data_IF_473763244444
#
_entry.id   IF_473763244444
#
_cell.length_a   1.000
_cell.length_b   1.000
_cell.length_c   1.000
_cell.angle_alpha   90.00
_cell.angle_beta   90.00
_cell.angle_gamma   90.00
#
_symmetry.space_group_name_H-M   'P 1'
#
loop_
_entity.id
_entity.type
_entity.pdbx_description
1 polymer ?
#
# COMPACT_ATOMS: atom_id res chain seq x y z
N UNK A 1 -46.88 16.03 -32.47
CA UNK A 1 -46.35 16.72 -31.34
C UNK A 1 -45.39 16.05 -31.08
N UNK A 2 -43.15 16.60 -31.44
CA UNK A 2 -42.25 16.00 -31.31
C UNK A 2 -42.32 15.81 -29.49
N UNK A 3 -41.56 15.20 -29.28
CA UNK A 3 -40.43 14.77 -28.11
C UNK A 3 -39.57 13.69 -28.31
N UNK A 4 -38.47 14.49 -28.00
CA UNK A 4 -36.88 14.23 -28.23
C UNK A 4 -36.50 13.88 -26.46
N UNK A 5 -35.45 13.04 -26.22
CA UNK A 5 -34.66 12.42 -24.96
C UNK A 5 -35.23 11.06 -24.32
N UNK A 6 -34.37 10.80 -24.13
CA UNK A 6 -33.37 10.31 -23.48
C UNK A 6 -32.33 9.39 -24.05
N UNK A 7 -30.96 9.44 -24.48
CA UNK A 7 -29.87 8.35 -24.96
C UNK A 7 -29.94 7.42 -23.87
N UNK A 8 -30.03 6.30 -24.11
CA UNK A 8 -29.50 5.12 -23.74
C UNK A 8 -27.87 5.00 -23.91
N UNK A 9 -27.11 5.25 -22.53
CA UNK A 9 -25.62 5.04 -23.09
C UNK A 9 -25.66 3.66 -23.68
N UNK A 10 -24.11 3.58 -24.35
CA UNK A 10 -23.94 2.25 -25.05
C UNK A 10 -23.79 1.12 -23.84
N UNK A 11 -24.35 0.35 -23.67
CA UNK A 11 -23.75 -1.24 -22.53
C UNK A 11 -22.58 -1.28 -23.49
N UNK A 12 -21.76 -2.19 -22.37
CA UNK A 12 -20.97 -3.17 -22.42
C UNK A 12 -19.54 -2.09 -23.01
N UNK A 13 -18.76 -1.14 -22.27
CA UNK A 13 -17.70 -1.14 -22.31
C UNK A 13 -16.63 -2.31 -21.43
N UNK A 14 -16.08 -3.40 -22.21
CA UNK A 14 -15.59 -4.34 -22.09
C UNK A 14 -14.01 -4.23 -21.03
N UNK A 15 -14.23 -5.09 -19.97
CA UNK A 15 -13.45 -4.53 -18.76
C UNK A 15 -12.14 -4.93 -19.29
N UNK A 16 -11.00 -3.49 -19.46
CA UNK A 16 -9.31 -4.09 -20.05
C UNK A 16 -8.89 -5.42 -19.54
N UNK A 17 -8.86 -6.15 -20.49
CA UNK A 17 -8.08 -7.76 -20.06
C UNK A 17 -6.70 -7.29 -19.21
N UNK A 18 -6.93 -8.49 -18.13
CA UNK A 18 -6.47 -8.27 -16.32
C UNK A 18 -4.66 -8.55 -16.80
N UNK A 19 -4.08 -7.23 -17.10
CA UNK A 19 -2.97 -7.39 -17.48
C UNK A 19 -1.89 -7.95 -16.27
N UNK A 20 -1.32 -9.60 -16.76
CA UNK A 20 -0.48 -10.32 -16.26
C UNK A 20 0.68 -9.49 -15.56
N UNK A 21 0.50 -8.74 -14.33
CA UNK A 21 1.58 -7.98 -13.96
C UNK A 21 2.89 -8.40 -13.86
N UNK A 22 3.89 -8.85 -14.37
CA UNK A 22 5.14 -9.48 -13.73
C UNK A 22 5.46 -9.00 -12.56
N UNK A 23 5.22 -10.00 -11.75
CA UNK A 23 6.11 -9.62 -10.45
C UNK A 23 7.86 -9.23 -10.79
N UNK A 24 8.19 -7.72 -10.58
CA UNK A 24 9.28 -7.75 -10.71
C UNK A 24 9.89 -8.05 -9.46
N UNK A 25 10.79 -9.26 -9.33
CA UNK A 25 11.71 -9.36 -8.17
C UNK A 25 12.20 -8.12 -7.81
N UNK A 26 11.54 -7.68 -6.17
CA UNK A 26 12.31 -7.13 -5.29
C UNK A 26 13.25 -8.01 -4.69
N UNK A 27 13.94 -8.17 -4.51
CA UNK A 27 15.35 -8.69 -3.96
C UNK A 27 14.89 -9.66 -3.37
N UNK A 28 15.55 -10.91 -3.62
CA UNK A 28 15.01 -12.62 -2.82
C UNK A 28 15.05 -12.16 -1.40
N UNK A 29 14.30 -12.70 -0.74
CA UNK A 29 13.92 -13.25 0.91
C UNK A 29 15.97 -13.03 1.71
N UNK A 30 15.55 -12.19 2.72
CA UNK A 30 16.38 -11.87 3.86
C UNK A 30 15.72 -11.98 4.81
N UNK A 31 15.42 -12.65 5.77
CA UNK A 31 14.63 -12.75 7.30
C UNK A 31 15.13 -10.90 7.69
N UNK A 32 14.08 -10.22 7.52
CA UNK A 32 13.87 -8.70 8.28
C UNK A 32 14.28 -9.42 9.86
N UNK A 33 14.75 -9.47 10.50
CA UNK A 33 14.57 -9.11 12.03
C UNK A 33 13.98 -7.75 12.34
N UNK A 34 12.77 -7.54 12.00
CA UNK A 34 11.79 -6.62 12.41
C UNK A 34 12.30 -6.29 13.73
N UNK A 35 13.08 -5.28 13.84
CA UNK A 35 13.40 -4.98 15.09
C UNK A 35 12.74 -3.88 15.96
N UNK A 36 11.71 -3.83 16.20
CA UNK A 36 10.43 -3.71 16.63
C UNK A 36 9.19 -3.86 15.99
N UNK A 37 8.15 -4.47 16.32
CA UNK A 37 6.55 -4.00 15.67
C UNK A 37 6.56 -2.26 15.00
N UNK A 38 6.08 -1.70 14.34
CA UNK A 38 5.68 -0.35 14.20
C UNK A 38 5.03 0.11 14.83
N UNK A 39 5.50 1.67 15.56
CA UNK A 39 5.38 1.83 16.31
C UNK A 39 3.19 2.17 16.74
N UNK A 40 2.75 1.82 15.77
CA UNK A 40 0.99 1.62 15.89
C UNK A 40 0.16 0.26 15.80
N UNK A 41 0.98 -0.60 16.27
CA UNK A 41 0.63 -1.59 16.47
C UNK A 41 -1.14 -1.88 16.82
N UNK A 42 -1.28 -0.78 18.17
CA UNK A 42 -2.80 -0.97 18.26
C UNK A 42 -3.36 -0.78 17.58
N UNK A 43 -3.66 0.58 16.36
CA UNK A 43 -4.66 0.20 15.91
C UNK A 43 -5.02 -0.42 14.44
N UNK A 44 -4.07 -1.32 14.51
CA UNK A 44 -4.09 -2.46 13.76
C UNK A 44 -5.98 -3.12 14.05
N UNK A 45 -6.03 -3.36 15.06
CA UNK A 45 -7.06 -4.37 15.87
C UNK A 45 -8.29 -3.48 15.45
N UNK A 46 -8.28 -2.46 15.69
CA UNK A 46 -9.43 -1.14 15.61
C UNK A 46 -10.18 -1.62 14.00
N UNK A 47 -9.94 -2.16 13.50
CA UNK A 47 -10.37 -2.03 12.02
C UNK A 47 -11.55 -2.89 11.59
N UNK A 48 -12.98 -2.31 11.84
CA UNK A 48 -14.10 -3.56 11.69
C UNK A 48 -14.04 -4.08 10.25
N UNK A 49 -13.48 -4.32 9.36
CA UNK A 49 -13.99 -4.75 7.89
C UNK A 49 -14.83 -3.77 7.32
N UNK A 50 -15.06 -2.51 7.43
CA UNK A 50 -16.09 -1.97 6.48
C UNK A 50 -15.74 -1.67 5.22
N UNK A 51 -14.77 -1.40 4.79
CA UNK A 51 -13.99 -1.39 3.33
C UNK A 51 -14.38 -0.12 2.90
N UNK A 52 -14.92 0.94 2.99
CA UNK A 52 -15.03 2.16 2.77
C UNK A 52 -13.65 2.79 2.30
N UNK A 53 -12.86 2.85 3.13
CA UNK A 53 -11.08 3.17 2.72
C UNK A 53 -10.80 2.41 1.46
N UNK A 54 -11.18 1.70 0.88
CA UNK A 54 -10.96 0.91 -0.40
C UNK A 54 -11.85 1.83 -1.44
N UNK A 55 -13.03 2.09 -0.91
CA UNK A 55 -13.91 2.64 -1.83
C UNK A 55 -13.77 3.57 -2.51
N UNK A 56 -12.98 4.36 -1.47
CA UNK A 56 -12.44 5.87 -1.90
C UNK A 56 -10.58 5.98 -2.07
N UNK A 57 -9.97 4.72 -2.38
CA UNK A 57 -8.35 4.37 -2.57
C UNK A 57 -8.28 4.83 -3.99
N UNK A 58 -7.38 5.97 -4.75
CA UNK A 58 -7.36 5.20 -6.11
C UNK A 58 -6.51 4.01 -6.35
N UNK A 59 -5.57 4.11 -5.94
CA UNK A 59 -4.62 3.13 -6.36
C UNK A 59 -5.20 1.74 -5.92
N UNK A 60 -6.36 1.29 -5.09
CA UNK A 60 -6.97 0.31 -4.92
C UNK A 60 -8.07 -0.02 -6.46
N UNK A 61 -8.83 1.39 -6.75
CA UNK A 61 -9.75 1.98 -8.06
C UNK A 61 -8.78 1.29 -9.63
N UNK A 62 -7.41 1.44 -9.31
CA UNK A 62 -6.62 0.96 -10.97
C UNK A 62 -6.23 -0.15 -10.49
N UNK A 63 -5.81 -1.06 -9.35
CA UNK A 63 -5.50 -2.35 -9.64
C UNK A 63 -6.25 -3.39 -9.13
N UNK A 64 -7.26 -2.87 -8.51
CA UNK A 64 -8.49 -3.82 -8.27
C UNK A 64 -8.20 -5.28 -7.60
N UNK A 65 -7.13 -5.14 -6.40
CA UNK A 65 -6.53 -5.85 -5.89
C UNK A 65 -6.49 -5.71 -4.15
N UNK A 66 -7.25 -6.49 -3.23
CA UNK A 66 -7.38 -6.51 -1.81
C UNK A 66 -5.73 -6.28 -1.34
N UNK A 67 -5.10 -6.62 -1.76
CA UNK A 67 -3.18 -6.35 -1.03
C UNK A 67 -2.90 -5.17 -1.14
N UNK A 68 -3.43 -4.22 -2.11
CA UNK A 68 -3.11 -2.76 -2.66
C UNK A 68 -4.11 -1.57 -1.88
N UNK A 69 -5.14 -2.81 -1.71
CA UNK A 69 -6.24 -1.24 -0.48
C UNK A 69 -5.40 -1.58 0.74
N UNK A 70 -6.14 0.39 1.63
CA UNK A 70 -5.58 -0.04 2.94
C UNK A 70 -5.96 -0.94 3.82
N UNK A 71 -7.00 -1.38 3.85
CA UNK A 71 -7.68 -2.25 4.39
C UNK A 71 -6.85 -3.48 4.45
N UNK A 72 -6.35 -4.23 3.23
CA UNK A 72 -5.76 -5.50 2.77
C UNK A 72 -4.25 -5.02 3.84
N UNK A 73 -3.72 -4.09 3.66
CA UNK A 73 -2.59 -3.19 3.93
C UNK A 73 -2.52 -3.73 5.38
N UNK A 74 -3.44 -2.73 6.14
CA UNK A 74 -3.87 -3.39 7.84
C UNK A 74 -3.52 -4.72 8.30
N UNK A 75 -4.51 -5.71 7.55
CA UNK A 75 -4.70 -6.89 7.39
C UNK A 75 -3.06 -7.72 7.54
N UNK A 76 -2.32 -7.58 6.41
CA UNK A 76 -1.20 -7.91 6.06
C UNK A 76 -0.26 -7.93 7.02
N UNK A 77 -0.38 -6.36 7.67
CA UNK A 77 0.65 -5.77 8.79
C UNK A 77 0.24 -6.39 10.03
N UNK A 78 -1.09 -7.02 10.51
CA UNK A 78 -1.58 -7.52 11.32
C UNK A 78 -0.78 -8.58 11.81
N UNK A 79 -0.64 -9.30 10.35
CA UNK A 79 -0.72 -10.78 10.22
C UNK A 79 0.79 -11.38 9.81
N UNK A 80 1.70 -9.94 10.00
CA UNK A 80 3.14 -9.85 10.36
C UNK A 80 3.54 -9.44 11.68
N UNK A 81 2.97 -9.03 12.26
CA UNK A 81 2.83 -8.37 13.67
C UNK A 81 2.66 -9.44 14.21
N UNK A 82 1.82 -10.51 13.99
CA UNK A 82 1.25 -11.55 14.70
C UNK A 82 2.36 -12.81 14.70
N UNK A 83 3.05 -12.98 13.77
CA UNK A 83 4.20 -14.03 13.20
C UNK A 83 5.18 -13.25 13.96
N UNK A 84 5.43 -12.13 14.10
CA UNK A 84 6.82 -11.66 14.77
C UNK A 84 7.19 -12.26 16.30
N UNK A 85 8.68 -12.41 16.16
CA UNK A 85 9.40 -12.66 17.30
C UNK A 85 10.29 -12.30 17.52
N UNK A 86 11.21 -11.82 18.66
CA UNK A 86 12.01 -11.26 18.76
C UNK A 86 13.62 -11.84 18.74
N UNK A 87 13.27 -13.38 18.19
CA UNK A 87 14.21 -14.12 18.03
C UNK A 87 14.40 -14.80 16.75
N UNK A 88 13.39 -14.46 15.91
CA UNK A 88 13.22 -15.04 14.44
C UNK A 88 13.02 -14.03 13.89
N UNK A 89 12.39 -13.01 13.98
CA UNK A 89 11.98 -11.45 13.27
C UNK A 89 10.93 -12.05 12.37
N UNK A 90 10.42 -11.73 11.21
CA UNK A 90 9.20 -11.97 10.23
C UNK A 90 9.78 -11.68 9.04
N UNK A 91 9.79 -12.16 8.26
CA UNK A 91 9.97 -12.41 6.67
C UNK A 91 8.81 -11.59 6.20
N UNK A 92 9.18 -10.04 5.62
CA UNK A 92 8.31 -9.99 4.47
C UNK A 92 7.93 -10.00 3.30
N UNK A 93 6.82 -10.43 2.92
CA UNK A 93 6.60 -10.76 1.65
C UNK A 93 6.50 -9.21 0.46
N UNK A 94 7.21 -9.79 -0.41
CA UNK A 94 7.78 -8.83 -1.82
C UNK A 94 5.91 -7.63 -1.69
N UNK A 95 5.31 -8.73 -2.36
CA UNK A 95 3.90 -8.25 -2.28
C UNK A 95 3.40 -7.54 -1.52
N UNK A 96 4.43 -7.08 0.11
CA UNK A 96 3.77 -6.04 0.64
C UNK A 96 4.49 -5.27 0.74
N UNK A 97 5.74 -5.26 0.66
CA UNK A 97 6.32 -3.83 0.69
C UNK A 97 6.03 -2.90 -0.85
N UNK A 98 5.52 -3.63 -1.90
CA UNK A 98 4.99 -2.93 -3.15
C UNK A 98 4.03 -2.65 -3.24
N UNK A 99 2.92 -2.96 -2.33
CA UNK A 99 1.67 -2.27 -1.85
C UNK A 99 2.11 -1.11 -1.11
N UNK A 100 2.95 -1.26 -0.33
CA UNK A 100 3.23 0.38 0.58
C UNK A 100 3.70 0.72 -0.42
N UNK A 101 4.67 0.73 -1.05
CA UNK A 101 5.32 1.51 -2.15
C UNK A 101 4.02 2.41 -3.41
N UNK A 102 3.13 1.64 -3.60
CA UNK A 102 2.19 1.99 -4.76
C UNK A 102 1.13 2.99 -3.75
N UNK A 103 0.98 3.12 -2.53
CA UNK A 103 -0.10 4.17 -1.95
C UNK A 103 0.51 5.82 -2.73
N UNK A 104 -0.30 6.15 -3.28
CA UNK A 104 -0.23 7.83 -3.40
C UNK A 104 -0.31 8.44 -2.17
N UNK A 105 -0.17 8.15 -0.72
CA UNK A 105 -0.65 8.82 0.43
C UNK A 105 -1.18 10.19 0.14
N UNK A 106 -2.32 10.12 -0.92
CA UNK A 106 -3.61 11.34 -0.52
C UNK A 106 -3.95 10.86 0.49
N UNK A 107 -3.94 10.29 1.98
CA UNK A 107 -5.09 10.33 2.70
C UNK A 107 -6.43 10.72 2.78
N UNK A 108 -7.07 10.42 2.01
CA UNK A 108 -8.26 10.23 2.01
C UNK A 108 -9.00 9.24 2.80
N UNK A 109 -8.59 7.70 2.94
CA UNK A 109 -8.63 6.75 3.91
C UNK A 109 -8.68 6.96 5.18
N UNK A 110 -7.85 8.07 5.54
CA UNK A 110 -7.86 8.58 7.17
C UNK A 110 -9.12 9.28 7.13
N UNK A 111 -9.67 9.99 5.95
CA UNK A 111 -10.88 10.89 6.52
C UNK A 111 -12.40 10.17 6.79
N UNK A 112 -12.40 9.14 5.68
CA UNK A 112 -13.34 8.40 5.40
C UNK A 112 -13.54 6.87 6.58
N UNK A 113 -12.78 7.31 7.21
CA UNK A 113 -12.61 6.08 8.91
C UNK A 113 -13.58 6.26 9.55
N UNK A 114 -14.54 5.15 9.84
CA UNK A 114 -15.97 5.36 10.60
C UNK A 114 -15.17 4.96 12.63
N UNK A 115 -13.91 4.61 11.92
CA UNK A 115 -13.37 4.20 13.53
C UNK A 115 -11.92 5.01 14.22
N UNK A 116 -11.75 5.96 12.77
CA UNK A 116 -10.84 6.51 13.31
C UNK A 116 -9.21 6.75 13.25
N UNK A 117 -9.25 5.42 12.23
CA UNK A 117 -7.76 5.11 11.74
C UNK A 117 -7.08 6.20 10.96
N UNK A 118 -5.85 6.26 11.28
CA UNK A 118 -4.66 7.17 10.61
C UNK A 118 -3.53 6.86 9.84
N UNK A 119 -4.69 5.88 8.69
CA UNK A 119 -3.59 5.03 7.68
C UNK A 119 -2.75 6.19 7.08
N UNK A 120 -2.92 7.27 6.62
CA UNK A 120 -1.57 7.66 6.17
C UNK A 120 -0.47 7.71 6.77
N UNK A 121 -0.82 8.22 8.39
CA UNK A 121 0.41 8.43 9.45
C UNK A 121 1.08 6.49 9.54
N UNK A 122 0.19 5.58 9.42
CA UNK A 122 0.56 4.37 9.80
C UNK A 122 1.90 4.12 7.48
N UNK A 123 0.79 4.92 7.11
CA UNK A 123 1.66 3.66 5.36
C UNK A 123 3.50 4.55 5.67
N UNK A 124 3.13 5.37 5.83
CA UNK A 124 4.49 6.59 6.23
C UNK A 124 5.39 5.99 7.46
N UNK A 125 4.82 5.76 8.51
CA UNK A 125 5.34 4.73 9.32
C UNK A 125 6.28 3.28 8.92
N UNK A 126 4.85 2.69 7.86
CA UNK A 126 5.56 1.29 7.66
C UNK A 126 6.96 1.73 6.20
N UNK A 127 6.65 2.63 5.32
CA UNK A 127 7.81 2.90 4.50
C UNK A 127 8.86 3.60 5.53
N UNK A 128 8.57 4.03 6.44
CA UNK A 128 10.07 4.36 7.23
C UNK A 128 11.10 3.03 8.26
N UNK A 129 9.69 2.22 8.46
CA UNK A 129 10.10 0.70 8.54
C UNK A 129 10.87 -0.36 7.69
N UNK A 130 10.20 -0.13 6.37
CA UNK A 130 11.11 -1.10 5.57
C UNK A 130 12.74 0.02 5.05
N UNK A 131 12.21 1.13 4.89
CA UNK A 131 13.35 1.73 4.41
C UNK A 131 14.60 1.19 5.71
N UNK A 132 14.22 1.38 6.86
CA UNK A 132 15.29 1.04 7.82
C UNK A 132 15.82 -0.19 7.74
N UNK A 133 14.90 -1.21 7.87
CA UNK A 133 14.88 -2.71 7.28
C UNK A 133 15.56 -3.34 6.10
N UNK A 134 16.02 -2.18 5.38
CA UNK A 134 16.26 -2.62 4.08
C UNK A 134 15.96 -3.46 2.82
N UNK A 135 14.58 -3.79 3.23
CA UNK A 135 13.72 -4.09 2.36
C UNK A 135 13.19 -2.93 1.00
N UNK A 136 13.23 -1.65 1.15
CA UNK A 136 12.69 -0.76 0.47
C UNK A 136 13.74 0.42 0.74
N UNK A 137 13.99 1.54 -0.18
CA UNK A 137 12.97 1.88 -0.97
C UNK A 137 12.93 1.17 -2.07
N UNK A 138 12.00 1.06 -2.68
CA UNK A 138 11.75 0.00 -4.53
C UNK A 138 13.25 0.79 -5.33
N UNK A 139 13.10 -0.47 -6.33
CA UNK A 139 14.52 -0.03 -7.19
C UNK A 139 14.50 1.35 -7.54
N UNK A 140 13.25 1.62 -8.16
CA UNK A 140 12.66 2.98 -9.05
C UNK A 140 13.16 4.09 -7.87
N UNK A 141 13.24 3.82 -7.22
CA UNK A 141 13.73 4.84 -6.19
C UNK A 141 14.84 4.75 -5.94
N UNK A 142 16.21 4.13 -6.35
CA UNK A 142 17.51 4.61 -6.15
C UNK A 142 18.06 5.91 -6.67
N UNK A 143 17.56 5.90 -7.95
CA UNK A 143 18.00 7.20 -8.61
C UNK A 143 18.03 8.82 -7.67
N UNK A 144 16.30 8.90 -6.77
CA UNK A 144 16.45 9.81 -5.80
C UNK A 144 17.37 9.72 -4.71
N UNK A 145 17.16 8.38 -4.04
CA UNK A 145 18.55 8.47 -3.11
C UNK A 145 19.95 8.50 -3.60
N UNK A 146 20.17 8.45 -4.84
CA UNK A 146 21.42 8.76 -5.26
C UNK A 146 21.25 10.32 -4.94
N UNK A 147 20.79 10.65 -5.97
CA UNK A 147 20.45 12.41 -6.25
C UNK A 147 20.56 13.07 -5.14
N UNK A 148 19.75 12.80 -3.95
CA UNK A 148 20.05 12.74 -2.12
C UNK A 148 21.59 12.67 -1.73
N UNK A 149 21.86 11.95 -1.83
CA UNK A 149 23.34 11.42 -1.44
C UNK A 149 24.37 12.37 -1.80
N UNK A 150 24.52 12.76 -3.21
CA UNK A 150 25.43 13.18 -4.51
C UNK A 150 25.29 15.05 -4.42
N UNK A 151 23.84 15.31 -4.33
CA UNK A 151 23.34 16.56 -4.59
C UNK A 151 22.79 17.34 -3.54
N UNK A 152 22.31 16.43 -2.49
CA UNK A 152 20.94 16.87 -1.96
C UNK A 152 19.58 17.49 -2.44
N UNK A 153 19.66 17.01 -3.71
CA UNK A 153 18.21 17.89 -4.62
C UNK A 153 18.00 16.47 -5.86
N UNK A 154 16.86 16.39 -5.04
CA UNK A 154 16.60 14.91 -5.45
C UNK A 154 16.04 14.68 -7.49
N UNK A 155 16.19 15.94 -8.20
CA UNK A 155 15.75 15.84 -9.23
C UNK A 155 17.00 16.10 -10.20
N UNK A 156 17.99 16.07 -9.43
CA UNK A 156 19.67 15.99 -10.82
C UNK A 156 20.45 14.84 -10.43
#
# INVERSE_FOLDING_TARGET
MKLQKAGTGPADAAAPERAKRSAGKVGATTGVAMESPPPFADELWACIHCNYCSAECPTARQVGWESTTPRGKIRMLRDLVNAWSPRRGVPVPDAFVRGVYECTSCGRCSVVCHVGIDYLAHNEGMRRWLARSGCGPMKDHEVLVRSLANYRNPYL
#
